data_IF_944740847223
#
_entry.id   IF_944740847223
#
_cell.length_a   1.000
_cell.length_b   1.000
_cell.length_c   1.000
_cell.angle_alpha   90.00
_cell.angle_beta   90.00
_cell.angle_gamma   90.00
#
_symmetry.space_group_name_H-M   'P 1'
#
loop_
_entity.id
_entity.type
_entity.pdbx_description
1 polymer ?
#
# COMPACT_ATOMS: atom_id res chain seq x y z
N UNK A 1 -55.75 -66.72 1.00
CA UNK A 1 -55.61 -66.96 2.63
C UNK A 1 -54.77 -67.12 3.63
N UNK A 2 -54.32 -66.27 4.13
CA UNK A 2 -53.88 -65.80 5.36
C UNK A 2 -53.93 -66.98 6.21
N UNK A 3 -53.13 -66.94 7.40
CA UNK A 3 -52.79 -66.33 8.46
C UNK A 3 -51.71 -66.71 9.40
N UNK A 4 -50.48 -66.06 9.90
CA UNK A 4 -49.91 -66.06 10.73
C UNK A 4 -49.97 -66.58 12.14
N UNK A 5 -49.40 -67.71 12.75
CA UNK A 5 -49.23 -67.57 14.51
C UNK A 5 -47.66 -67.71 14.73
N UNK A 6 -47.44 -67.10 16.17
CA UNK A 6 -46.36 -66.73 16.84
C UNK A 6 -46.66 -67.06 18.43
N UNK A 7 -45.89 -67.59 18.71
CA UNK A 7 -46.22 -68.01 20.51
C UNK A 7 -44.74 -68.18 20.64
N UNK A 8 -43.79 -68.38 21.92
CA UNK A 8 -44.32 -67.77 23.41
C UNK A 8 -43.08 -67.41 24.32
N UNK A 9 -43.85 -66.16 25.06
CA UNK A 9 -42.72 -65.72 26.00
C UNK A 9 -42.17 -66.96 26.81
N UNK A 10 -41.28 -66.50 27.19
CA UNK A 10 -41.08 -67.15 29.48
C UNK A 10 -40.05 -66.20 29.34
N UNK A 11 -40.41 -65.30 30.27
CA UNK A 11 -38.84 -64.71 31.47
C UNK A 11 -39.87 -65.48 32.86
N UNK A 12 -38.53 -65.94 33.51
CA UNK A 12 -38.98 -65.30 34.93
C UNK A 12 -38.07 -64.34 35.62
N UNK A 13 -38.56 -63.40 35.98
CA UNK A 13 -37.64 -62.39 37.12
C UNK A 13 -36.49 -63.10 38.31
N UNK A 14 -36.07 -62.69 38.90
CA UNK A 14 -35.98 -62.30 40.62
C UNK A 14 -34.20 -62.13 40.56
N UNK A 15 -34.68 -60.64 41.53
CA UNK A 15 -33.82 -60.44 42.27
C UNK A 15 -32.59 -59.08 42.27
N UNK A 16 -32.86 -58.02 42.37
CA UNK A 16 -31.74 -56.90 42.57
C UNK A 16 -31.53 -56.86 43.97
N UNK A 17 -30.12 -56.37 44.37
CA UNK A 17 -29.95 -55.38 45.55
C UNK A 17 -29.78 -53.94 44.85
N UNK A 18 -29.38 -52.95 45.65
CA UNK A 18 -29.24 -51.63 45.34
C UNK A 18 -28.12 -51.35 45.69
N UNK A 19 -27.19 -50.35 46.15
CA UNK A 19 -26.10 -49.80 46.64
C UNK A 19 -24.52 -50.64 46.03
N UNK A 20 -24.21 -50.02 45.08
CA UNK A 20 -23.17 -48.70 45.50
C UNK A 20 -22.31 -47.95 44.84
N UNK A 21 -22.37 -46.63 44.82
CA UNK A 21 -22.51 -45.99 44.07
C UNK A 21 -20.88 -45.54 43.62
N UNK A 22 -19.46 -46.16 42.83
CA UNK A 22 -18.26 -45.49 42.21
C UNK A 22 -18.25 -44.41 41.32
N UNK A 23 -18.44 -42.94 41.34
CA UNK A 23 -18.40 -42.06 40.04
C UNK A 23 -17.24 -42.57 39.77
N UNK A 24 -16.87 -43.13 38.63
CA UNK A 24 -15.62 -42.75 37.88
C UNK A 24 -16.77 -42.08 36.69
N UNK A 25 -17.15 -41.21 36.46
CA UNK A 25 -17.72 -40.80 34.99
C UNK A 25 -16.26 -40.18 34.19
N UNK A 26 -15.48 -40.98 33.42
CA UNK A 26 -14.77 -41.02 32.77
C UNK A 26 -15.52 -40.16 31.44
N UNK A 27 -16.19 -39.24 31.27
CA UNK A 27 -16.52 -38.01 30.72
C UNK A 27 -14.96 -37.88 29.78
N UNK A 28 -15.21 -38.61 28.72
CA UNK A 28 -14.54 -38.11 27.17
C UNK A 28 -14.81 -36.60 26.91
N UNK A 29 -14.61 -35.96 27.70
CA UNK A 29 -14.66 -34.54 26.68
C UNK A 29 -13.56 -34.56 25.24
N UNK A 30 -14.61 -35.05 24.11
CA UNK A 30 -14.29 -35.18 23.40
C UNK A 30 -14.26 -33.44 22.96
N UNK A 31 -12.87 -32.95 23.14
CA UNK A 31 -12.45 -31.51 22.61
C UNK A 31 -12.80 -31.83 21.00
N UNK A 32 -14.18 -31.26 20.68
CA UNK A 32 -14.29 -30.87 19.18
C UNK A 32 -12.83 -30.07 18.43
N UNK A 33 -11.78 -30.61 18.70
CA UNK A 33 -11.63 -29.95 17.57
C UNK A 33 -12.12 -29.88 16.27
N UNK A 34 -11.94 -28.50 15.53
CA UNK A 34 -12.88 -28.24 14.39
C UNK A 34 -11.56 -29.38 13.55
N UNK A 35 -12.63 -30.24 12.83
CA UNK A 35 -12.37 -30.80 12.21
C UNK A 35 -11.78 -29.71 11.04
N UNK A 36 -10.45 -29.48 11.17
CA UNK A 36 -9.76 -29.05 9.79
C UNK A 36 -9.80 -30.32 9.44
N UNK A 37 -10.52 -30.53 8.25
CA UNK A 37 -9.76 -31.80 7.06
C UNK A 37 -8.34 -31.35 7.12
N UNK A 38 -7.83 -32.63 7.06
CA UNK A 38 -6.40 -32.76 6.27
C UNK A 38 -6.88 -31.87 4.58
N UNK A 39 -6.79 -30.95 4.25
CA UNK A 39 -6.98 -30.77 3.06
C UNK A 39 -6.60 -32.08 2.17
N UNK A 40 -7.27 -33.03 1.29
CA UNK A 40 -6.67 -33.69 0.55
C UNK A 40 -5.82 -32.98 -0.79
N UNK A 41 -4.77 -33.23 -0.50
CA UNK A 41 -3.79 -32.43 -1.58
C UNK A 41 -3.51 -33.48 -2.78
N UNK A 42 -4.69 -33.11 -3.59
CA UNK A 42 -4.66 -33.29 -5.00
C UNK A 42 -4.42 -32.71 -5.79
N UNK A 43 -4.01 -33.08 -7.10
CA UNK A 43 -2.88 -32.52 -7.82
C UNK A 43 -3.55 -31.01 -8.49
N UNK A 44 -5.07 -31.28 -8.47
CA UNK A 44 -6.05 -30.38 -8.94
C UNK A 44 -5.38 -28.82 -7.50
N UNK A 45 -5.84 -29.58 -6.54
CA UNK A 45 -6.19 -28.51 -5.21
C UNK A 45 -4.90 -27.39 -5.02
N UNK A 46 -3.52 -28.38 -5.28
CA UNK A 46 -2.04 -27.45 -5.34
C UNK A 46 -1.98 -26.73 -6.13
N UNK A 47 -2.86 -26.95 -7.61
CA UNK A 47 -2.52 -25.88 -8.75
C UNK A 47 -3.36 -24.91 -8.79
N UNK A 48 -4.71 -25.39 -8.00
CA UNK A 48 -5.50 -23.86 -7.68
C UNK A 48 -5.16 -22.71 -6.51
N UNK A 49 -4.39 -23.75 -5.82
CA UNK A 49 -3.76 -22.75 -4.65
C UNK A 49 -2.84 -21.58 -5.05
N UNK A 50 -1.66 -22.49 -6.23
CA UNK A 50 -0.66 -22.01 -6.48
C UNK A 50 -0.69 -20.72 -7.54
N UNK A 51 -1.70 -20.97 -8.58
CA UNK A 51 -1.63 -20.19 -9.34
C UNK A 51 -3.24 -18.50 -8.21
N UNK A 52 -3.67 -18.64 -7.06
CA UNK A 52 -4.55 -18.02 -6.03
C UNK A 52 -2.93 -17.13 -5.54
N UNK A 53 -1.97 -17.82 -4.82
CA UNK A 53 -1.00 -16.93 -4.31
C UNK A 53 -0.23 -16.44 -5.82
N UNK A 54 0.08 -16.86 -6.83
CA UNK A 54 0.66 -16.31 -8.09
C UNK A 54 0.10 -14.80 -8.53
N UNK A 55 -1.55 -15.12 -8.57
CA UNK A 55 -1.91 -14.21 -8.76
C UNK A 55 -2.34 -12.70 -7.30
N UNK A 56 -2.12 -13.28 -5.86
CA UNK A 56 -1.85 -12.22 -4.75
C UNK A 56 -0.52 -11.77 -5.06
N UNK A 57 0.75 -11.94 -5.42
CA UNK A 57 1.93 -11.80 -5.53
C UNK A 57 1.80 -10.96 -6.56
N UNK A 58 1.31 -10.64 -7.87
CA UNK A 58 1.18 -9.67 -8.63
C UNK A 58 0.69 -8.90 -8.64
N UNK A 59 -0.42 -8.66 -7.71
CA UNK A 59 -1.59 -7.66 -7.00
C UNK A 59 -0.78 -6.60 -6.28
N UNK A 60 0.21 -7.44 -5.47
CA UNK A 60 1.54 -6.88 -4.74
C UNK A 60 2.59 -6.18 -5.38
N UNK A 61 2.92 -7.01 -6.54
CA UNK A 61 3.98 -6.46 -7.53
C UNK A 61 3.58 -5.01 -8.23
N UNK A 62 2.23 -5.16 -8.78
CA UNK A 62 1.54 -4.11 -9.22
C UNK A 62 1.42 -2.40 -8.81
N UNK A 63 1.23 -2.53 -7.12
CA UNK A 63 1.22 -1.66 -6.20
C UNK A 63 2.50 -0.91 -5.62
N UNK A 64 3.42 -2.10 -5.78
CA UNK A 64 4.44 -2.09 -5.26
C UNK A 64 5.45 -1.29 -6.43
N UNK A 65 5.31 -1.45 -7.73
CA UNK A 65 6.56 -1.21 -8.87
C UNK A 65 6.23 0.28 -9.24
N UNK A 66 4.77 1.37 -8.99
CA UNK A 66 4.81 2.52 -8.58
C UNK A 66 6.01 3.27 -7.91
N UNK A 67 6.47 2.52 -6.58
CA UNK A 67 7.32 3.20 -5.87
C UNK A 67 8.90 3.14 -6.42
N UNK A 68 8.87 2.34 -7.23
CA UNK A 68 10.35 1.90 -7.85
C UNK A 68 10.21 2.62 -9.01
N UNK A 69 9.20 3.54 -10.07
CA UNK A 69 9.05 4.27 -11.32
C UNK A 69 8.70 5.05 -10.57
N UNK A 70 9.04 5.71 -9.59
CA UNK A 70 8.66 7.15 -9.12
C UNK A 70 10.14 8.22 -8.63
N UNK A 71 11.35 7.30 -8.98
CA UNK A 71 12.53 7.68 -8.61
C UNK A 71 12.31 9.13 -8.51
N UNK A 72 13.47 9.43 -7.19
CA UNK A 72 14.01 10.74 -6.54
C UNK A 72 14.52 11.67 -8.04
N UNK A 73 13.80 12.64 -8.31
CA UNK A 73 14.56 13.38 -9.31
C UNK A 73 14.51 15.37 -8.60
N UNK A 74 15.71 15.92 -8.82
CA UNK A 74 15.60 17.19 -8.65
C UNK A 74 14.85 17.93 -9.78
N UNK A 75 13.95 18.64 -9.47
CA UNK A 75 13.37 19.66 -10.24
C UNK A 75 13.33 21.05 -9.55
N UNK A 76 13.11 22.06 -10.57
CA UNK A 76 12.95 23.28 -10.16
C UNK A 76 11.99 24.10 -10.88
N UNK A 77 11.28 25.05 -10.81
CA UNK A 77 10.49 25.81 -11.22
C UNK A 77 10.74 26.25 -12.68
N UNK A 78 9.66 26.01 -13.96
CA UNK A 78 9.65 26.29 -15.39
C UNK A 78 10.24 28.10 -15.46
N UNK A 79 10.75 28.68 -16.37
CA UNK A 79 10.51 29.99 -16.26
C UNK A 79 9.04 30.71 -17.35
N UNK A 80 8.50 31.48 -16.70
CA UNK A 80 7.22 32.23 -17.55
C UNK A 80 7.63 32.55 -18.62
N UNK A 81 6.45 33.21 -19.71
CA UNK A 81 6.97 32.95 -20.76
C UNK A 81 7.39 34.80 -21.16
N UNK A 82 7.71 35.85 -19.88
CA UNK A 82 8.54 36.41 -19.99
C UNK A 82 10.10 36.16 -19.52
N UNK A 83 10.19 35.19 -19.02
CA UNK A 83 12.12 35.13 -18.67
C UNK A 83 12.18 33.58 -19.59
N UNK A 84 11.97 33.00 -20.38
CA UNK A 84 12.21 32.17 -21.57
C UNK A 84 13.49 32.31 -21.97
N UNK A 85 13.79 33.66 -22.53
CA UNK A 85 14.59 33.79 -23.46
C UNK A 85 16.12 33.66 -21.97
N UNK A 86 16.07 33.26 -20.80
CA UNK A 86 16.97 33.14 -20.41
C UNK A 86 17.11 31.82 -19.96
N UNK A 87 18.65 31.31 -19.55
CA UNK A 87 19.50 30.28 -19.35
C UNK A 87 18.65 29.64 -17.98
N UNK A 88 18.81 28.56 -17.85
CA UNK A 88 18.20 27.62 -16.68
C UNK A 88 19.00 27.91 -15.43
N UNK A 89 20.41 28.39 -15.61
CA UNK A 89 21.23 28.70 -14.67
C UNK A 89 20.69 30.21 -13.92
N UNK A 90 20.54 31.01 -15.27
CA UNK A 90 20.46 32.44 -15.09
C UNK A 90 18.99 32.82 -14.28
N UNK A 91 18.00 31.29 -14.73
CA UNK A 91 16.58 31.52 -14.42
C UNK A 91 16.67 31.17 -12.91
N UNK A 92 17.16 30.15 -12.62
CA UNK A 92 17.36 29.92 -10.97
C UNK A 92 18.02 30.70 -10.10
N UNK A 93 19.14 31.45 -10.66
CA UNK A 93 19.75 32.27 -9.83
C UNK A 93 18.44 33.67 -9.53
N UNK A 94 17.79 33.89 -10.53
CA UNK A 94 16.87 35.31 -10.23
C UNK A 94 15.44 35.06 -9.64
N UNK A 95 15.25 34.22 -10.50
CA UNK A 95 13.86 33.43 -10.06
C UNK A 95 13.64 32.94 -8.87
N UNK A 96 14.40 31.61 -8.53
CA UNK A 96 13.99 30.92 -7.43
C UNK A 96 14.36 31.25 -5.86
N UNK A 97 13.49 31.39 -5.14
CA UNK A 97 13.85 31.85 -3.46
C UNK A 97 15.05 30.87 -3.18
N UNK A 98 16.07 31.48 -2.65
CA UNK A 98 17.13 30.87 -1.31
C UNK A 98 16.75 30.68 -0.09
N UNK A 99 16.49 29.20 0.39
CA UNK A 99 16.21 29.38 1.94
C UNK A 99 17.71 29.96 2.93
N UNK A 100 17.58 30.02 4.07
CA UNK A 100 18.85 30.67 5.08
C UNK A 100 19.42 29.25 5.03
N UNK A 101 19.67 28.31 4.29
CA UNK A 101 20.67 27.33 4.12
C UNK A 101 21.58 27.29 2.77
N UNK A 102 21.32 28.13 1.64
CA UNK A 102 21.70 28.76 0.84
C UNK A 102 21.05 27.98 -0.52
N UNK A 103 19.94 26.59 -0.39
CA UNK A 103 19.80 26.17 -1.06
C UNK A 103 18.30 26.87 -1.94
N UNK A 104 17.97 26.53 -3.23
CA UNK A 104 16.97 27.18 -4.12
C UNK A 104 15.70 26.17 -3.74
N UNK A 105 14.66 27.13 -3.51
CA UNK A 105 12.90 26.47 -3.61
C UNK A 105 12.84 25.52 -4.40
N UNK A 106 12.19 24.71 -4.38
CA UNK A 106 11.70 23.23 -5.24
C UNK A 106 10.15 23.37 -6.12
N UNK A 107 9.41 24.29 -5.27
CA UNK A 107 7.61 24.86 -5.36
C UNK A 107 7.56 25.94 -5.50
N UNK A 108 8.74 27.32 -5.15
CA UNK A 108 8.01 28.61 -5.38
C UNK A 108 9.22 29.07 -6.08
N UNK A 109 8.58 30.47 -6.40
CA UNK A 109 9.69 31.07 -7.37
C UNK A 109 8.83 32.66 -6.76
N UNK A 110 9.82 34.10 -7.46
CA UNK A 110 9.25 35.24 -7.42
C UNK A 110 8.53 35.80 -8.68
N UNK A 111 6.99 36.02 -8.14
CA UNK A 111 6.31 36.39 -9.47
C UNK A 111 6.83 37.83 -10.04
N UNK A 112 7.80 38.49 -9.43
CA UNK A 112 8.35 39.73 -10.25
C UNK A 112 9.69 39.17 -9.78
N UNK A 113 10.80 38.67 -9.97
CA UNK A 113 12.21 38.31 -9.98
C UNK A 113 12.57 40.10 -9.90
N UNK A 114 13.38 40.62 -9.29
CA UNK A 114 14.31 41.73 -9.75
C UNK A 114 15.13 40.94 -10.23
N UNK A 115 15.70 42.06 -11.43
CA UNK A 115 16.78 41.79 -11.56
C UNK A 115 17.68 42.25 -10.69
N UNK A 116 19.08 41.93 -10.41
CA UNK A 116 19.86 41.88 -9.03
C UNK A 116 20.33 43.37 -9.01
N UNK A 117 19.35 43.77 -7.87
CA UNK A 117 19.82 44.99 -7.28
C UNK A 117 19.89 44.39 -5.95
N UNK A 118 21.16 44.86 -5.63
CA UNK A 118 22.29 43.91 -4.26
C UNK A 118 21.27 43.63 -3.45
N UNK A 119 21.88 42.40 -2.75
CA UNK A 119 21.43 41.79 -1.89
C UNK A 119 21.08 42.29 -0.62
N UNK A 120 20.73 43.19 -0.29
CA UNK A 120 20.32 43.79 0.99
C UNK A 120 18.49 44.60 0.93
N UNK A 121 17.89 44.67 0.02
CA UNK A 121 16.58 44.76 0.22
C UNK A 121 15.51 43.66 -0.04
N UNK A 122 15.76 43.60 1.56
CA UNK A 122 14.49 42.53 2.10
C UNK A 122 13.27 43.30 1.82
N UNK A 123 12.85 43.53 0.77
CA UNK A 123 11.29 43.97 -0.12
C UNK A 123 10.83 42.23 -0.32
N UNK A 124 9.76 41.75 0.68
CA UNK A 124 9.52 40.33 0.59
C UNK A 124 8.92 40.63 -1.26
N UNK A 125 9.50 39.87 -1.87
CA UNK A 125 9.22 39.75 -3.34
C UNK A 125 8.01 38.29 -3.14
N UNK A 126 6.80 38.80 -3.54
CA UNK A 126 6.28 37.59 -3.44
C UNK A 126 6.47 36.19 -4.21
N UNK A 127 6.00 35.20 -3.32
CA UNK A 127 6.56 33.73 -3.63
C UNK A 127 4.92 33.47 -4.39
N UNK A 128 5.13 33.14 -5.45
CA UNK A 128 4.58 32.06 -6.20
C UNK A 128 4.37 31.04 -6.48
N UNK A 129 3.40 29.84 -6.12
CA UNK A 129 3.41 28.24 -6.60
C UNK A 129 3.68 28.06 -7.72
N UNK A 130 4.67 27.32 -8.39
CA UNK A 130 4.97 26.72 -9.47
C UNK A 130 3.62 25.95 -10.54
N UNK A 131 3.53 26.22 -11.34
CA UNK A 131 2.70 25.48 -12.15
C UNK A 131 3.26 24.73 -13.22
N UNK A 132 4.65 24.59 -13.27
CA UNK A 132 5.00 23.97 -14.43
C UNK A 132 6.41 23.51 -13.49
N UNK A 133 7.37 22.76 -14.26
CA UNK A 133 8.70 22.03 -13.46
C UNK A 133 9.56 21.93 -14.81
N UNK A 134 10.74 22.57 -14.81
CA UNK A 134 11.62 21.26 -15.38
C UNK A 134 12.57 20.67 -14.20
N UNK A 135 13.11 19.68 -15.13
CA UNK A 135 13.93 18.47 -13.86
C UNK A 135 15.17 18.09 -14.57
N UNK A 136 16.16 17.96 -13.37
CA UNK A 136 17.39 17.69 -13.78
C UNK A 136 18.05 16.60 -14.63
N UNK A 137 18.13 16.71 -16.24
CA UNK A 137 18.20 15.86 -17.28
C UNK A 137 19.24 14.77 -17.10
N UNK A 138 20.29 14.43 -16.08
CA UNK A 138 21.25 13.58 -16.11
C UNK A 138 19.79 12.56 -15.03
N UNK A 139 19.67 12.73 -14.13
CA UNK A 139 18.66 12.50 -13.32
C UNK A 139 17.50 11.70 -14.08
N UNK A 140 16.57 12.85 -14.66
CA UNK A 140 15.43 12.47 -14.91
C UNK A 140 15.41 11.46 -16.10
N UNK A 141 16.00 10.85 -16.60
CA UNK A 141 15.71 9.78 -17.50
C UNK A 141 14.55 9.15 -17.27
N UNK A 142 12.90 9.51 -17.65
CA UNK A 142 11.36 8.21 -17.60
C UNK A 142 11.61 8.39 -15.99
N UNK A 143 11.45 9.11 -15.05
CA UNK A 143 11.08 8.55 -13.92
C UNK A 143 9.73 9.07 -14.40
N UNK A 144 8.48 8.22 -13.98
CA UNK A 144 6.98 8.71 -13.07
C UNK A 144 7.11 10.28 -12.68
N UNK A 145 7.72 10.48 -11.99
CA UNK A 145 7.88 11.44 -10.98
C UNK A 145 7.78 13.11 -11.95
N UNK A 146 8.86 12.84 -12.96
CA UNK A 146 9.03 13.42 -13.58
C UNK A 146 8.32 13.68 -15.18
N UNK A 147 7.90 12.09 -15.31
CA UNK A 147 6.89 12.36 -16.55
C UNK A 147 5.07 12.88 -16.26
N UNK A 148 5.03 12.94 -14.92
CA UNK A 148 3.84 12.76 -14.35
C UNK A 148 3.55 14.27 -13.61
N UNK A 149 4.83 14.81 -13.33
CA UNK A 149 5.07 15.90 -12.61
C UNK A 149 4.35 15.71 -11.08
N UNK A 150 4.50 14.67 -10.64
CA UNK A 150 4.17 14.22 -9.10
C UNK A 150 5.28 14.95 -8.01
N UNK A 151 5.39 16.28 -8.01
CA UNK A 151 5.88 17.16 -7.30
C UNK A 151 5.35 18.25 -6.24
N UNK A 152 5.59 19.05 -5.30
CA UNK A 152 5.07 19.70 -4.52
C UNK A 152 4.00 19.97 -4.29
N UNK A 153 2.88 20.35 -4.72
CA UNK A 153 1.27 20.26 -4.31
C UNK A 153 0.92 19.04 -4.63
N UNK A 154 1.57 18.19 -5.91
CA UNK A 154 1.12 16.54 -6.53
C UNK A 154 1.36 15.69 -5.95
N UNK A 155 2.59 15.93 -4.41
CA UNK A 155 2.82 14.98 -3.84
C UNK A 155 1.81 14.49 -3.57
N UNK A 156 0.72 14.50 -2.95
CA UNK A 156 0.00 13.14 -2.41
C UNK A 156 -0.35 12.62 -2.98
N UNK A 157 -0.18 12.59 -4.88
CA UNK A 157 -0.50 11.45 -5.47
C UNK A 157 0.32 10.22 -5.73
N UNK A 158 1.20 10.52 -4.88
CA UNK A 158 2.18 9.30 -4.42
C UNK A 158 2.01 8.31 -3.03
N UNK A 159 0.65 9.14 -1.85
CA UNK A 159 0.93 9.22 -0.87
C UNK A 159 0.20 7.96 -0.49
N UNK A 160 -0.92 7.36 -1.39
CA UNK A 160 -1.48 6.06 -1.56
C UNK A 160 -0.92 5.19 -1.53
N UNK A 161 0.30 5.06 -2.09
CA UNK A 161 1.32 4.06 -2.91
C UNK A 161 2.46 3.56 -1.45
N UNK A 162 2.58 4.77 -0.41
CA UNK A 162 3.18 4.48 0.52
C UNK A 162 2.22 3.57 1.43
N UNK A 163 2.44 2.71 2.01
CA UNK A 163 1.58 1.95 3.50
C UNK A 163 1.96 3.22 4.74
N UNK A 164 1.52 3.40 5.28
CA UNK A 164 1.65 4.53 6.25
C UNK A 164 2.28 3.68 7.35
N UNK A 165 3.87 3.89 7.35
CA UNK A 165 4.70 3.73 8.47
C UNK A 165 4.56 3.89 9.84
#
# INVERSE_FOLDING_TARGET
MSSVVRTADTSPFLNAPAQHQDTHSTTEVFVQQPCMAPYGHGNFQRRTSIFGIAALDALQCHSSAFVLITGRVDHWCKPPAAFINLSDQQWKSIGIPVDAEGRHSHCFFYASPAVPAAANDTTTAEEVACTAWDYDQEKAASTARSLWNIVCHRRWLWSWATPCT
#
